data_IF_000008427096
#
_entry.id   IF_000008427096
#
_cell.length_a   1.000
_cell.length_b   1.000
_cell.length_c   1.000
_cell.angle_alpha   90.00
_cell.angle_beta   90.00
_cell.angle_gamma   90.00
#
_symmetry.space_group_name_H-M   'P 1'
#
loop_
_entity.id
_entity.type
_entity.pdbx_description
1 polymer ?
#
# COMPACT_ATOMS: atom_id res chain seq x y z
N UNK A 1 -13.25 19.49 10.57
CA UNK A 1 -12.94 18.25 11.39
C UNK A 1 -12.02 17.24 10.07
N UNK A 2 -11.74 16.22 10.31
CA UNK A 2 -11.11 15.65 9.36
C UNK A 2 -12.30 15.08 8.57
N UNK A 3 -13.84 15.70 8.67
CA UNK A 3 -15.01 14.50 8.02
C UNK A 3 -15.30 15.67 7.69
N UNK A 4 -15.89 15.65 6.38
CA UNK A 4 -16.38 16.40 5.06
C UNK A 4 -17.60 15.32 4.46
N UNK A 5 -18.91 15.78 5.24
CA UNK A 5 -20.40 15.32 4.68
C UNK A 5 -20.83 15.68 3.60
N UNK A 6 -20.19 15.59 2.22
CA UNK A 6 -20.41 16.06 0.84
C UNK A 6 -21.76 15.78 1.14
N UNK A 7 -22.62 16.40 -0.15
CA UNK A 7 -23.80 16.29 -0.31
C UNK A 7 -23.99 14.46 -0.60
N UNK A 8 -23.26 14.17 -1.12
CA UNK A 8 -22.76 12.49 -1.69
C UNK A 8 -21.81 12.07 -0.82
N UNK A 9 -21.53 12.31 0.40
CA UNK A 9 -20.32 11.93 1.01
C UNK A 9 -20.49 10.80 1.76
N UNK A 10 -20.02 9.78 2.32
CA UNK A 10 -20.34 8.49 2.89
C UNK A 10 -20.29 8.55 4.54
N UNK A 11 -20.43 10.34 5.31
CA UNK A 11 -19.82 10.53 6.40
C UNK A 11 -18.91 9.46 6.97
N UNK A 12 -17.80 9.22 6.28
CA UNK A 12 -16.63 8.64 6.92
C UNK A 12 -15.64 9.32 7.11
N UNK A 13 -15.37 9.29 8.83
CA UNK A 13 -13.97 10.62 8.83
C UNK A 13 -12.76 9.72 8.09
N UNK A 14 -12.09 10.68 7.74
CA UNK A 14 -10.80 10.64 6.78
C UNK A 14 -9.74 11.20 7.59
N UNK A 15 -8.34 10.15 7.46
CA UNK A 15 -7.00 10.43 8.71
C UNK A 15 -5.77 11.66 7.95
N UNK A 16 -5.84 10.60 6.87
CA UNK A 16 -4.62 10.69 5.88
C UNK A 16 -5.17 11.08 4.40
N UNK A 17 -4.59 11.72 3.41
CA UNK A 17 -4.75 12.03 1.96
C UNK A 17 -3.59 11.66 1.30
N UNK A 18 -4.05 10.36 0.05
CA UNK A 18 -2.79 10.23 -0.38
C UNK A 18 -2.97 10.64 -1.88
N UNK A 19 -2.41 11.30 -2.91
CA UNK A 19 -2.67 11.10 -4.03
C UNK A 19 -1.43 10.50 -4.90
N UNK A 20 -1.50 9.29 -5.66
CA UNK A 20 -0.48 8.84 -6.19
C UNK A 20 -0.46 9.01 -8.06
N UNK A 21 0.78 9.46 -8.52
CA UNK A 21 0.95 10.53 -9.23
C UNK A 21 2.27 8.92 -10.16
N UNK A 22 2.90 9.37 -11.48
CA UNK A 22 3.74 9.62 -11.87
C UNK A 22 4.19 10.67 -12.43
N UNK A 23 5.46 11.26 -12.21
CA UNK A 23 6.18 12.19 -12.90
C UNK A 23 6.64 12.13 -14.32
N UNK A 24 7.18 12.98 -14.84
CA UNK A 24 7.92 13.57 -16.06
C UNK A 24 9.52 13.61 -15.96
N UNK A 25 10.44 13.13 -16.57
CA UNK A 25 11.67 12.89 -16.10
C UNK A 25 12.46 11.80 -16.68
N UNK A 26 13.67 11.72 -17.16
CA UNK A 26 14.83 11.07 -17.76
C UNK A 26 15.84 11.09 -17.20
N UNK A 27 16.69 10.18 -17.08
CA UNK A 27 18.07 9.75 -16.99
C UNK A 27 18.69 9.38 -18.42
N UNK A 28 20.05 9.96 -18.92
CA UNK A 28 20.48 10.01 -20.32
C UNK A 28 21.21 8.41 -19.78
N UNK A 29 21.78 7.95 -18.65
CA UNK A 29 22.33 6.91 -18.44
C UNK A 29 21.10 5.38 -18.14
N UNK A 30 20.03 5.62 -18.50
CA UNK A 30 19.24 4.49 -18.08
C UNK A 30 19.01 4.34 -16.84
N UNK A 31 19.70 5.03 -15.72
CA UNK A 31 19.35 4.64 -14.33
C UNK A 31 17.86 4.97 -13.70
N UNK A 32 17.52 4.28 -12.72
CA UNK A 32 15.81 4.69 -12.21
C UNK A 32 15.84 6.31 -11.74
N UNK A 33 14.72 6.50 -12.21
CA UNK A 33 14.69 8.11 -11.98
C UNK A 33 13.59 8.34 -10.46
N UNK A 34 13.43 7.22 -10.41
CA UNK A 34 12.58 7.00 -8.44
C UNK A 34 11.48 8.05 -8.34
N UNK A 35 11.58 8.36 -6.91
CA UNK A 35 10.18 8.80 -6.58
C UNK A 35 10.66 9.72 -5.61
N UNK A 36 9.34 10.44 -5.89
CA UNK A 36 9.54 11.91 -5.19
C UNK A 36 8.28 12.11 -4.34
N UNK A 37 7.97 13.09 -2.98
CA UNK A 37 6.86 12.88 -2.65
C UNK A 37 6.65 14.75 -2.22
N UNK A 38 5.20 14.84 -2.38
CA UNK A 38 5.02 16.40 -2.06
C UNK A 38 4.07 16.78 -0.94
N UNK A 39 4.12 17.90 -0.12
CA UNK A 39 3.45 18.08 1.21
C UNK A 39 3.44 19.78 0.56
N UNK A 40 2.39 20.11 1.62
CA UNK A 40 1.77 21.68 1.93
C UNK A 40 1.94 21.81 3.21
N UNK A 41 3.10 23.02 4.02
CA UNK A 41 3.20 22.93 5.41
C UNK A 41 2.64 24.28 5.24
N UNK A 42 3.18 25.05 4.79
CA UNK A 42 2.19 26.77 5.29
C UNK A 42 1.42 26.99 3.45
N UNK A 43 0.57 27.13 3.68
CA UNK A 43 -1.13 27.82 2.92
C UNK A 43 -0.62 29.15 2.16
N UNK A 44 -1.24 29.67 0.98
CA UNK A 44 -0.86 30.64 0.63
C UNK A 44 -1.34 31.41 1.36
N UNK A 45 -2.55 31.70 1.78
CA UNK A 45 -2.96 32.72 3.29
C UNK A 45 -2.38 32.19 4.35
N UNK A 46 -0.84 31.63 4.60
CA UNK A 46 -0.29 31.48 6.04
C UNK A 46 -1.23 30.68 7.01
N UNK A 47 -1.53 30.06 6.14
CA UNK A 47 -2.29 28.48 7.39
C UNK A 47 -1.49 27.45 7.38
N UNK A 48 -0.98 27.29 8.43
CA UNK A 48 -0.04 26.47 8.97
C UNK A 48 -0.87 24.64 10.05
N UNK A 49 -2.19 24.96 10.36
CA UNK A 49 -2.74 24.27 10.69
C UNK A 49 -3.80 23.62 10.09
N UNK A 50 -4.32 22.29 10.10
CA UNK A 50 -5.52 21.76 9.80
C UNK A 50 -7.24 22.44 10.83
N UNK A 51 -7.95 22.28 10.14
CA UNK A 51 -9.50 23.13 11.51
C UNK A 51 -8.95 22.00 12.37
N UNK A 52 -8.96 20.63 12.61
CA UNK A 52 -8.39 20.33 13.64
C UNK A 52 -7.74 20.86 15.15
N UNK A 53 -6.78 21.24 14.20
CA UNK A 53 -5.49 21.48 15.32
C UNK A 53 -4.52 21.46 14.99
N UNK A 54 -4.40 20.24 14.08
CA UNK A 54 -3.18 19.04 13.58
C UNK A 54 -2.11 20.54 12.80
N UNK A 55 -0.82 20.57 13.26
CA UNK A 55 0.34 20.90 12.32
C UNK A 55 0.23 20.49 10.84
N UNK A 56 -0.01 21.31 10.12
CA UNK A 56 0.71 20.94 8.76
C UNK A 56 2.03 20.13 8.24
N UNK A 57 2.85 20.55 9.34
CA UNK A 57 4.24 19.46 9.49
C UNK A 57 4.00 18.26 9.34
N UNK A 58 2.48 17.22 9.88
CA UNK A 58 2.07 16.49 9.69
C UNK A 58 2.08 15.40 8.37
N UNK A 59 1.71 16.68 7.34
CA UNK A 59 1.81 16.38 6.05
C UNK A 59 3.61 16.09 5.52
N UNK A 60 4.55 16.58 6.01
CA UNK A 60 5.56 17.16 5.54
C UNK A 60 6.46 15.58 6.62
N UNK A 61 5.89 15.11 7.38
CA UNK A 61 6.49 14.17 8.23
C UNK A 61 5.85 12.32 7.64
N UNK A 62 4.45 12.73 7.23
CA UNK A 62 4.20 11.74 6.20
C UNK A 62 4.52 11.87 4.82
N UNK A 63 4.92 12.64 4.15
CA UNK A 63 4.97 12.39 2.81
C UNK A 63 6.36 11.89 2.95
N UNK A 64 7.52 12.69 3.90
CA UNK A 64 9.12 12.01 4.05
C UNK A 64 9.61 10.43 4.76
N UNK A 65 8.37 9.87 5.26
CA UNK A 65 8.26 8.27 5.52
C UNK A 65 7.77 7.75 4.26
N UNK A 66 6.85 8.18 4.15
CA UNK A 66 6.18 7.24 2.56
C UNK A 66 7.73 7.23 1.28
N UNK A 67 8.19 8.53 1.40
CA UNK A 67 9.51 8.56 0.35
C UNK A 67 10.54 7.38 0.98
N UNK A 68 10.72 7.45 2.07
CA UNK A 68 11.94 7.03 2.54
C UNK A 68 11.77 5.64 2.76
N UNK A 69 10.61 5.20 3.35
CA UNK A 69 10.50 3.59 3.60
C UNK A 69 10.41 2.74 1.84
N UNK A 70 9.28 3.55 0.95
CA UNK A 70 9.15 3.06 -0.47
C UNK A 70 10.79 3.12 -1.20
N UNK A 71 11.29 3.95 -1.10
CA UNK A 71 12.60 3.72 -1.56
C UNK A 71 13.68 2.51 -1.04
N UNK A 72 13.52 2.72 0.32
CA UNK A 72 14.61 1.96 1.02
C UNK A 72 13.54 -0.12 0.87
N UNK A 73 12.31 0.15 0.67
CA UNK A 73 11.50 -1.19 0.31
C UNK A 73 12.08 -2.03 -1.07
N UNK A 74 11.69 -0.67 -1.61
CA UNK A 74 12.27 -1.13 -3.60
C UNK A 74 13.70 -1.04 -3.82
N UNK A 75 14.20 -1.28 -3.17
CA UNK A 75 15.75 -1.09 -3.34
C UNK A 75 15.86 -2.38 -2.66
N UNK A 76 15.67 -2.88 -1.80
CA UNK A 76 16.03 -4.24 -0.94
C UNK A 76 15.15 -5.54 -1.90
N UNK A 77 13.31 -4.98 -2.57
CA UNK A 77 12.96 -6.12 -2.99
C UNK A 77 13.10 -6.56 -4.33
N UNK A 78 13.56 -5.53 -4.75
CA UNK A 78 14.16 -5.32 -6.72
C UNK A 78 15.26 -5.33 -6.95
N UNK A 79 16.50 -5.57 -5.70
CA UNK A 79 17.71 -6.06 -6.00
C UNK A 79 18.31 -4.36 -6.99
N UNK A 80 17.66 -3.20 -6.96
CA UNK A 80 18.14 -2.13 -7.52
C UNK A 80 18.13 -0.77 -6.42
N UNK A 81 19.24 0.27 -6.88
CA UNK A 81 19.32 1.08 -5.87
C UNK A 81 17.89 2.19 -6.82
N UNK A 82 17.17 2.02 -5.92
CA UNK A 82 15.83 2.74 -6.64
C UNK A 82 15.75 4.22 -6.16
N UNK A 83 16.03 5.24 -6.64
CA UNK A 83 16.36 6.29 -6.59
C UNK A 83 15.13 7.63 -5.78
N UNK A 84 15.89 7.75 -4.20
CA UNK A 84 14.56 8.34 -3.12
C UNK A 84 15.26 9.91 -4.29
N UNK A 85 14.07 10.65 -4.58
CA UNK A 85 14.41 12.04 -5.23
C UNK A 85 14.02 12.92 -3.77
N UNK A 86 13.52 13.93 -3.95
CA UNK A 86 13.28 15.07 -3.07
C UNK A 86 11.86 14.96 -2.33
N UNK A 87 11.63 15.53 -0.95
CA UNK A 87 10.60 15.28 -0.48
C UNK A 87 9.92 17.50 -0.39
N UNK A 88 9.46 17.68 -1.62
CA UNK A 88 8.50 19.31 -1.53
C UNK A 88 8.20 19.48 -0.72
N UNK A 89 8.29 20.57 -0.33
CA UNK A 89 7.23 21.65 0.24
C UNK A 89 6.45 22.55 -0.78
N UNK A 90 5.57 22.40 -1.74
CA UNK A 90 5.07 23.04 -2.72
C UNK A 90 3.51 23.19 -2.18
N UNK A 91 2.81 24.29 -3.21
CA UNK A 91 1.08 24.37 -2.37
C UNK A 91 0.50 23.59 -3.78
N UNK A 92 0.08 21.94 -4.22
CA UNK A 92 -0.32 21.96 -4.88
C UNK A 92 -1.82 21.44 -4.08
N UNK A 93 -3.30 21.54 -4.85
CA UNK A 93 -4.55 21.18 -4.38
C UNK A 93 -4.80 20.35 -3.82
N UNK A 94 -4.28 18.35 -4.38
CA UNK A 94 -3.79 17.47 -3.51
C UNK A 94 -3.33 17.84 -2.36
N UNK A 95 -2.82 18.52 -1.90
CA UNK A 95 -1.79 18.75 -0.56
C UNK A 95 -2.84 19.95 0.41
N UNK A 96 -2.95 21.07 0.23
CA UNK A 96 -3.71 21.81 0.15
C UNK A 96 -5.13 22.30 0.92
N UNK A 97 -5.63 21.51 0.21
CA UNK A 97 -7.12 21.48 0.14
C UNK A 97 -7.98 20.69 1.29
N UNK A 98 -7.09 19.17 1.29
CA UNK A 98 -7.93 18.48 2.51
C UNK A 98 -7.23 18.88 3.52
N UNK A 99 -8.25 18.55 4.02
CA UNK A 99 -8.58 18.92 5.49
C UNK A 99 -7.71 18.05 7.12
N UNK A 100 -6.64 17.37 6.54
CA UNK A 100 -6.35 16.10 7.75
C UNK A 100 -4.41 16.18 6.34
N UNK A 101 -3.77 15.41 6.82
CA UNK A 101 -2.20 15.65 6.59
C UNK A 101 -2.15 14.25 5.54
N UNK A 102 -1.62 14.99 4.09
CA UNK A 102 -1.94 14.71 2.51
C UNK A 102 -0.25 14.99 1.98
N UNK A 103 -0.20 14.19 0.90
CA UNK A 103 1.18 14.06 0.22
C UNK A 103 1.01 13.42 -0.75
N UNK A 104 1.34 13.99 -1.79
CA UNK A 104 1.52 13.68 -3.39
C UNK A 104 2.62 12.60 -3.21
N UNK A 105 2.33 11.77 -4.22
CA UNK A 105 3.72 10.32 -4.24
C UNK A 105 3.72 10.08 -5.63
N UNK A 106 4.96 11.03 -5.76
CA UNK A 106 5.21 10.72 -7.54
C UNK A 106 5.76 9.66 -7.36
N UNK A 107 5.50 8.44 -7.88
CA UNK A 107 5.91 7.07 -7.80
C UNK A 107 7.07 6.59 -8.49
N UNK A 108 7.43 7.24 -9.95
CA UNK A 108 8.46 6.92 -10.88
C UNK A 108 7.82 8.64 -12.08
N UNK A 109 8.91 7.65 -12.70
CA UNK A 109 8.71 8.67 -14.24
C UNK A 109 8.13 7.61 -15.48
N UNK A 110 6.78 8.27 -15.85
CA UNK A 110 6.24 7.63 -16.69
C UNK A 110 7.07 7.73 -18.11
N UNK A 111 8.19 8.76 -18.52
CA UNK A 111 8.88 9.41 -19.44
C UNK A 111 10.66 8.48 -19.40
N UNK A 112 11.00 8.10 -18.12
CA UNK A 112 12.02 7.66 -18.28
C UNK A 112 11.99 5.95 -18.50
N UNK A 113 12.08 5.45 -19.26
CA UNK A 113 12.61 3.92 -19.63
C UNK A 113 12.43 2.52 -18.61
N UNK A 114 13.82 2.82 -17.98
CA UNK A 114 13.79 2.03 -16.78
C UNK A 114 12.91 2.33 -15.85
N UNK A 115 12.25 3.32 -15.38
CA UNK A 115 11.38 3.17 -14.33
C UNK A 115 10.05 2.67 -15.23
N UNK A 116 9.36 2.46 -16.41
CA UNK A 116 8.60 2.06 -17.27
C UNK A 116 8.82 0.77 -17.28
N UNK A 117 9.78 -0.14 -17.50
CA UNK A 117 9.99 -1.34 -16.64
C UNK A 117 9.39 -2.12 -15.77
N UNK A 118 9.64 -0.89 -14.99
CA UNK A 118 8.95 -1.84 -12.84
C UNK A 118 7.60 -1.09 -13.31
N UNK A 119 7.20 -0.31 -13.65
CA UNK A 119 5.69 0.04 -13.96
C UNK A 119 4.94 -1.41 -14.33
N UNK A 120 5.36 -2.18 -15.80
CA UNK A 120 4.75 -2.99 -16.12
C UNK A 120 5.34 -4.44 -15.15
N UNK A 121 5.93 -4.34 -14.48
CA UNK A 121 6.52 -5.81 -13.46
C UNK A 121 5.21 -5.71 -12.49
N UNK A 122 4.46 -6.89 -12.48
CA UNK A 122 3.72 -6.70 -10.92
C UNK A 122 4.25 -7.28 -9.98
N UNK A 123 5.62 -7.83 -9.67
CA UNK A 123 6.45 -7.74 -8.44
C UNK A 123 6.78 -6.06 -7.83
N UNK A 124 7.13 -5.14 -8.53
CA UNK A 124 7.24 -3.84 -8.49
C UNK A 124 5.62 -3.75 -7.61
N UNK A 125 4.87 -3.32 -8.75
CA UNK A 125 3.16 -3.08 -8.04
C UNK A 125 2.97 -3.79 -7.11
N UNK A 126 3.33 -5.02 -6.60
CA UNK A 126 2.63 -5.83 -5.01
C UNK A 126 3.60 -5.08 -4.34
N UNK A 127 5.14 -4.86 -4.03
CA UNK A 127 5.66 -4.41 -3.36
C UNK A 127 5.95 -2.89 -3.08
N UNK A 128 5.42 -2.11 -4.26
CA UNK A 128 5.18 -0.07 -4.05
C UNK A 128 3.72 -0.48 -2.91
N UNK A 129 3.07 -1.03 -3.54
CA UNK A 129 1.46 -1.19 -3.03
C UNK A 129 1.87 -1.19 -1.76
N UNK A 130 2.33 -2.56 -0.99
CA UNK A 130 3.11 -2.98 0.61
C UNK A 130 3.43 -2.04 1.12
N UNK A 131 4.66 -1.36 0.83
CA UNK A 131 4.83 -0.32 1.16
C UNK A 131 4.48 0.69 1.76
N UNK A 132 3.47 1.30 0.73
CA UNK A 132 2.51 2.53 0.85
C UNK A 132 1.85 1.87 1.77
N UNK A 133 1.04 0.89 1.70
CA UNK A 133 0.33 0.22 2.67
C UNK A 133 0.97 0.14 4.04
N UNK A 134 1.81 -0.27 4.67
CA UNK A 134 2.90 -0.30 5.51
C UNK A 134 2.94 1.19 6.00
N UNK A 135 3.54 1.83 5.35
CA UNK A 135 4.08 3.42 6.54
C UNK A 135 2.51 3.76 6.44
N UNK A 136 1.14 4.31 5.48
CA UNK A 136 -0.03 4.53 5.77
C UNK A 136 -0.58 4.32 7.35
N UNK A 137 -0.69 2.58 7.40
CA UNK A 137 -0.60 2.08 8.92
C UNK A 137 -0.46 2.52 9.98
N UNK A 138 1.16 2.32 9.90
CA UNK A 138 1.94 2.96 11.24
C UNK A 138 2.04 4.53 11.51
N UNK A 139 1.85 4.89 9.96
CA UNK A 139 1.31 6.58 10.60
C UNK A 139 0.34 6.86 11.49
N UNK A 140 -1.18 6.24 10.96
CA UNK A 140 -2.43 6.56 11.58
C UNK A 140 -2.11 5.43 13.15
N UNK A 141 -1.02 4.64 13.12
CA UNK A 141 -1.39 4.20 14.14
C UNK A 141 -0.42 4.72 15.45
N UNK A 142 0.62 5.94 15.08
CA UNK A 142 1.25 6.34 14.94
C UNK A 142 0.66 7.49 15.92
N UNK A 143 -0.73 8.48 14.72
CA UNK A 143 -1.46 9.61 15.62
C UNK A 143 -2.64 9.03 16.22
N UNK A 144 -2.76 7.46 16.85
CA UNK A 144 -3.33 7.37 17.57
C UNK A 144 -2.91 6.89 18.99
N UNK A 145 -1.55 6.95 19.44
CA UNK A 145 -0.33 6.75 20.15
C UNK A 145 -0.04 5.29 20.02
N UNK A 146 -0.42 4.38 19.33
CA UNK A 146 -0.52 2.88 18.66
C UNK A 146 1.22 2.62 18.07
N UNK A 147 2.19 2.62 18.99
CA UNK A 147 3.10 2.08 18.08
C UNK A 147 3.49 0.26 17.70
N UNK A 148 2.74 -0.39 18.00
CA UNK A 148 2.47 -1.66 17.48
C UNK A 148 1.38 -1.70 16.40
N UNK A 149 1.89 -1.97 15.37
CA UNK A 149 0.95 -2.23 13.52
C UNK A 149 1.01 -3.42 13.49
N UNK A 150 -0.29 -4.23 13.48
CA UNK A 150 -0.10 -5.90 12.59
C UNK A 150 0.01 -5.68 10.87
N UNK A 151 0.75 -6.45 10.57
CA UNK A 151 1.22 -6.24 8.84
C UNK A 151 0.66 -7.27 8.55
N UNK A 152 -0.32 -6.74 7.51
CA UNK A 152 -1.08 -7.76 6.97
C UNK A 152 0.07 -9.26 5.80
N UNK A 153 -0.17 -10.45 6.50
CA UNK A 153 0.59 -12.09 5.71
C UNK A 153 0.63 -11.99 4.11
N UNK A 154 1.87 -12.05 3.77
CA UNK A 154 1.97 -12.15 2.46
C UNK A 154 1.32 -13.42 1.49
N UNK A 155 1.03 -13.22 0.60
CA UNK A 155 0.25 -14.50 -0.36
C UNK A 155 1.09 -16.00 0.29
N UNK A 156 -0.29 -16.87 0.27
CA UNK A 156 0.05 -18.23 0.97
C UNK A 156 1.35 -18.76 -0.24
N UNK A 157 2.33 -19.44 0.13
CA UNK A 157 2.95 -19.99 -1.16
C UNK A 157 3.05 -21.46 -1.84
N UNK A 158 2.81 -21.66 -3.09
CA UNK A 158 3.17 -23.07 -2.90
C UNK A 158 1.40 -24.22 -3.22
N UNK A 159 0.62 -22.84 -3.35
CA UNK A 159 -1.14 -23.21 -3.75
C UNK A 159 -1.23 -24.02 -5.02
N UNK A 160 -1.62 -25.45 -4.30
CA UNK A 160 -2.75 -25.84 -5.24
C UNK A 160 -3.99 -26.63 -4.86
N UNK A 161 -4.32 -27.07 -5.73
CA UNK A 161 -5.38 -27.40 -5.97
C UNK A 161 -5.71 -28.73 -7.15
N UNK A 162 -5.64 -30.16 -6.78
CA UNK A 162 -5.91 -31.17 -7.04
C UNK A 162 -7.03 -32.16 -7.30
N UNK A 163 -7.54 -32.80 -7.81
CA UNK A 163 -8.35 -33.73 -7.73
C UNK A 163 -8.18 -35.15 -6.65
N UNK A 164 -8.94 -35.35 -5.44
CA UNK A 164 -8.92 -36.72 -5.36
C UNK A 164 -8.80 -37.99 -5.99
N UNK A 165 -7.89 -39.47 -5.83
CA UNK A 165 -7.66 -40.05 -6.81
C UNK A 165 -9.25 -40.82 -7.18
N UNK A 166 -10.11 -40.68 -6.72
CA UNK A 166 -11.63 -41.04 -7.08
C UNK A 166 -12.02 -40.01 -7.34
N UNK A 167 -11.78 -38.88 -7.55
CA UNK A 167 -12.01 -37.50 -8.49
C UNK A 167 -13.50 -36.81 -7.80
N UNK A 168 -13.94 -37.54 -6.38
CA UNK A 168 -14.91 -37.24 -5.65
C UNK A 168 -14.76 -35.94 -4.59
N UNK A 169 -13.36 -35.24 -4.65
CA UNK A 169 -12.79 -34.21 -3.51
C UNK A 169 -11.92 -33.15 -4.59
N UNK A 170 -12.08 -32.17 -4.45
CA UNK A 170 -10.90 -30.89 -4.49
C UNK A 170 -9.92 -30.95 -3.00
N UNK A 171 -8.87 -31.37 -3.09
CA UNK A 171 -7.68 -31.24 -2.22
C UNK A 171 -6.58 -29.53 -2.49
N UNK A 172 -6.99 -29.29 -1.30
CA UNK A 172 -6.11 -27.39 -1.43
C UNK A 172 -5.28 -27.91 -0.48
N UNK A 173 -3.97 -27.56 -1.25
CA UNK A 173 -2.95 -27.27 -0.42
C UNK A 173 -1.94 -26.17 -0.36
N UNK A 174 -1.37 -25.10 0.49
CA UNK A 174 -0.63 -24.63 0.76
C UNK A 174 0.48 -24.22 1.78
N UNK A 175 1.64 -23.44 1.52
CA UNK A 175 1.92 -22.55 2.55
C UNK A 175 1.80 -21.46 3.40
N UNK A 176 2.38 -21.14 4.56
CA UNK A 176 2.55 -19.65 4.58
C UNK A 176 4.26 -19.01 4.22
N UNK A 177 3.31 -17.53 3.64
CA UNK A 177 5.16 -17.17 3.54
C UNK A 177 5.46 -16.14 4.51
N UNK A 178 6.53 -16.57 5.02
CA UNK A 178 7.05 -15.60 6.22
C UNK A 178 7.18 -14.16 5.42
N UNK A 179 7.50 -13.48 6.02
CA UNK A 179 8.08 -12.11 5.52
C UNK A 179 8.82 -11.64 7.16
N UNK A 180 10.60 -12.21 6.63
CA UNK A 180 11.56 -11.83 7.01
C UNK A 180 11.68 -10.00 8.28
N UNK A 181 11.19 -9.03 7.33
CA UNK A 181 10.90 -7.80 7.63
C UNK A 181 9.75 -7.71 8.72
N UNK A 182 8.82 -8.26 8.73
CA UNK A 182 7.45 -8.27 9.81
C UNK A 182 6.84 -9.41 9.95
N UNK A 183 7.64 -9.70 11.21
CA UNK A 183 7.41 -10.69 12.27
C UNK A 183 6.13 -10.65 12.37
N UNK A 184 5.14 -9.73 12.20
CA UNK A 184 3.27 -9.31 12.80
C UNK A 184 2.73 -10.09 11.82
N UNK A 185 3.27 -10.33 10.44
CA UNK A 185 2.54 -10.58 9.35
C UNK A 185 2.38 -11.93 9.62
N UNK A 186 2.58 -12.97 10.32
CA UNK A 186 2.66 -14.62 10.54
C UNK A 186 0.53 -14.39 10.00
N UNK A 187 0.28 -15.63 9.21
CA UNK A 187 -1.19 -15.50 9.57
C UNK A 187 -1.55 -16.35 10.18
N UNK A 188 -2.73 -15.95 10.89
CA UNK A 188 -3.49 -16.43 12.24
C UNK A 188 -4.76 -17.18 11.66
N UNK A 189 -4.91 -17.10 10.90
CA UNK A 189 -6.15 -18.00 10.13
C UNK A 189 -5.81 -17.80 8.49
N UNK A 190 -6.57 -18.86 7.71
CA UNK A 190 -7.30 -18.66 6.35
C UNK A 190 -8.43 -18.47 6.29
N UNK A 191 -8.88 -17.95 4.84
CA UNK A 191 -10.35 -17.61 4.48
C UNK A 191 -10.64 -18.61 3.30
N UNK A 192 -10.99 -19.71 3.02
CA UNK A 192 -11.14 -20.29 2.12
C UNK A 192 -12.48 -19.27 1.24
N UNK A 193 -12.51 -18.93 0.04
CA UNK A 193 -13.35 -18.15 -1.03
C UNK A 193 -13.38 -19.45 -2.11
N UNK A 194 -14.57 -19.49 -2.27
CA UNK A 194 -15.27 -20.85 -3.56
C UNK A 194 -16.16 -19.96 -4.54
N UNK A 195 -15.84 -20.12 -5.53
CA UNK A 195 -16.65 -19.68 -6.97
C UNK A 195 -16.91 -20.58 -8.16
N UNK A 196 -18.18 -21.22 -8.72
CA UNK A 196 -18.57 -21.61 -9.51
C UNK A 196 -18.31 -21.01 -10.74
N UNK A 197 -18.00 -20.19 -11.09
CA UNK A 197 -18.09 -19.84 -12.21
C UNK A 197 -17.11 -18.75 -12.17
N UNK A 198 -16.51 -18.28 -11.44
CA UNK A 198 -14.85 -17.62 -11.54
C UNK A 198 -15.38 -16.31 -11.53
N UNK A 199 -16.51 -15.78 -11.54
CA UNK A 199 -17.23 -14.00 -11.66
C UNK A 199 -17.30 -13.82 -10.00
N UNK A 200 -18.00 -14.65 -9.25
CA UNK A 200 -18.52 -14.88 -7.71
C UNK A 200 -18.15 -15.35 -7.12
N UNK A 201 -17.66 -14.65 -5.96
CA UNK A 201 -17.37 -15.85 -4.68
C UNK A 201 -17.99 -15.61 -3.60
N UNK A 202 -18.66 -17.04 -2.71
CA UNK A 202 -19.14 -16.80 -1.37
C UNK A 202 -18.76 -15.90 -0.65
N UNK A 203 -19.59 -16.10 0.58
CA UNK A 203 -18.85 -15.64 1.91
C UNK A 203 -17.83 -15.57 2.50
N UNK A 204 -17.12 -16.99 2.14
CA UNK A 204 -15.66 -17.44 2.59
C UNK A 204 -16.06 -18.33 3.93
N UNK A 205 -15.09 -18.89 3.88
CA UNK A 205 -15.32 -20.26 5.28
C UNK A 205 -13.90 -19.75 5.86
N UNK A 206 -13.93 -19.30 7.38
CA UNK A 206 -12.58 -19.38 7.88
C UNK A 206 -12.26 -21.18 8.24
N UNK A 207 -10.76 -21.40 8.12
CA UNK A 207 -10.83 -23.08 7.56
C UNK A 207 -9.20 -23.02 9.08
N UNK A 208 -9.37 -21.68 9.73
CA UNK A 208 -8.34 -21.80 10.65
C UNK A 208 -7.20 -21.94 10.48
N UNK A 209 -5.96 -22.45 11.02
CA UNK A 209 -4.47 -22.82 10.72
C UNK A 209 -4.39 -23.93 9.50
N UNK A 210 -5.33 -24.56 9.15
CA UNK A 210 -4.93 -25.07 7.94
C UNK A 210 -4.32 -25.11 7.05
N UNK A 211 -3.67 -25.59 6.66
CA UNK A 211 -2.93 -25.56 5.53
C UNK A 211 -3.04 -26.86 4.09
N UNK A 212 -3.62 -27.32 4.30
CA UNK A 212 -4.91 -28.23 3.72
C UNK A 212 -5.87 -28.12 4.13
N UNK A 213 -7.04 -28.33 2.89
CA UNK A 213 -8.72 -28.21 2.95
C UNK A 213 -9.30 -29.31 1.83
N UNK A 214 -9.86 -29.81 1.98
CA UNK A 214 -10.56 -30.97 1.02
C UNK A 214 -12.14 -30.68 0.84
N UNK A 215 -13.09 -30.60 -0.11
CA UNK A 215 -14.48 -30.17 -0.52
C UNK A 215 -14.97 -31.08 -1.42
N UNK A 216 -15.87 -31.30 -1.63
CA UNK A 216 -17.02 -32.14 -2.32
C UNK A 216 -17.76 -30.73 -3.27
N UNK A 217 -17.21 -30.82 -4.83
CA UNK A 217 -17.53 -29.30 -5.49
C UNK A 217 -19.18 -29.78 -5.45
N UNK A 218 -19.69 -28.51 -6.13
CA UNK A 218 -21.72 -28.17 -5.69
C UNK A 218 -21.87 -28.90 -7.21
#
# INVERSE_FOLDING_TARGET
SAFQPGIDGAGIPFELSLALHTDAGVRNDLSVYGSLSISTTTCPDGTEFFPSGVSRMASLDFSTLLLNNLSEDLTKKLGVNWTRRESWDRNYAETRIPDVPSAILELLSHQNFTDMRYAHDPHFKFWAARSIYKTILRTVAAMHGKHNSVIQPLPPQQFSALFSPNEEEIILNWQPQPDEEEPSAMPQAYILYTSVNGSGFDNGKNIGHATEYRFTPE
#
